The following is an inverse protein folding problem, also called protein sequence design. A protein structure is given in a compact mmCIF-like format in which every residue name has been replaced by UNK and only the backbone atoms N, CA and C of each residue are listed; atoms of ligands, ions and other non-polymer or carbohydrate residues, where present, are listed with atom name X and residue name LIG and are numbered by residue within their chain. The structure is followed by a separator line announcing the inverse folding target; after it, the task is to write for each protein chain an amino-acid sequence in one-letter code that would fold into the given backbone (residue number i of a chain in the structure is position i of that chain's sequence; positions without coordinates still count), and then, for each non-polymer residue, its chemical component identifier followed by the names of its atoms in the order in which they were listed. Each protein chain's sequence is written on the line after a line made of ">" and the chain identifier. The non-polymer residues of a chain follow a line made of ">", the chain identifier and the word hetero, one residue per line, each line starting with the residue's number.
data_IF_869241655859
#
_entry.id   IF_869241655859
#
_cell.length_a   1.000
_cell.length_b   1.000
_cell.length_c   1.000
_cell.angle_alpha   90.00
_cell.angle_beta   90.00
_cell.angle_gamma   90.00
#
_symmetry.space_group_name_H-M   'P 1'
#
loop_
_entity.id
_entity.type
_entity.pdbx_description
1 polymer ?
#
# COMPACT_ATOMS: atom_id res chain seq x y z
N UNK A 1 -5.61 9.23 1.15
CA UNK A 1 -5.21 10.61 0.92
C UNK A 1 -5.02 11.30 0.20
N UNK A 2 -3.29 10.33 0.10
CA UNK A 2 -2.01 10.75 -1.44
C UNK A 2 -2.64 11.15 -2.57
N UNK A 3 -3.72 10.18 -3.23
CA UNK A 3 -4.22 10.84 -4.68
C UNK A 3 -5.50 11.45 -4.50
N UNK A 4 -5.65 11.85 -3.21
CA UNK A 4 -6.46 13.48 -3.12
C UNK A 4 -5.17 15.07 -3.00
N UNK A 5 -4.26 14.52 -3.37
CA UNK A 5 -3.37 15.28 -2.90
C UNK A 5 -2.74 15.59 -1.29
N UNK A 6 -2.70 15.09 -0.83
CA UNK A 6 -2.28 15.04 0.77
C UNK A 6 -1.04 14.53 0.77
N UNK A 7 0.16 14.71 1.78
CA UNK A 7 1.19 15.01 2.01
C UNK A 7 1.92 14.37 2.94
N UNK A 8 2.69 13.78 3.70
CA UNK A 8 3.50 13.67 4.55
C UNK A 8 4.40 13.60 4.88
N UNK A 9 5.67 14.03 5.88
CA UNK A 9 7.14 14.52 6.27
C UNK A 9 7.60 13.62 7.01
N UNK A 10 8.64 13.61 7.29
CA UNK A 10 9.58 13.49 8.41
C UNK A 10 9.87 14.46 8.83
N UNK A 11 9.76 14.62 10.14
CA UNK A 11 10.17 15.42 11.64
C UNK A 11 11.76 15.12 12.27
N UNK A 12 12.28 16.10 12.60
CA UNK A 12 13.97 16.03 12.70
C UNK A 12 13.74 14.76 13.77
N UNK A 13 12.40 14.81 14.93
CA UNK A 13 12.36 14.14 16.32
C UNK A 13 11.71 12.80 15.89
N UNK A 14 11.70 12.65 14.68
CA UNK A 14 11.24 11.26 14.33
C UNK A 14 9.77 11.10 14.60
N UNK A 15 9.25 12.03 14.66
CA UNK A 15 7.63 12.44 14.48
C UNK A 15 6.94 12.62 12.39
N UNK A 16 5.56 12.38 12.30
CA UNK A 16 4.95 12.34 11.03
C UNK A 16 4.32 13.59 11.22
N UNK A 17 4.52 14.60 10.22
CA UNK A 17 3.94 15.89 10.04
C UNK A 17 2.98 15.31 9.08
N UNK A 18 1.71 15.75 9.25
CA UNK A 18 0.79 15.12 8.19
C UNK A 18 -0.24 16.75 8.01
N UNK A 19 -0.85 16.36 6.74
CA UNK A 19 -2.08 17.36 6.18
C UNK A 19 -3.80 17.21 6.03
N UNK A 20 -3.35 16.04 6.55
CA UNK A 20 -4.28 14.97 6.48
C UNK A 20 -5.75 15.18 6.70
N UNK A 21 -6.06 16.41 8.23
CA UNK A 21 -6.79 17.18 9.04
C UNK A 21 -7.28 18.49 8.32
N UNK A 22 -6.70 19.33 7.23
CA UNK A 22 -6.91 20.07 6.53
C UNK A 22 -7.39 19.88 5.30
N UNK A 23 -6.83 21.08 4.23
CA UNK A 23 -7.48 21.25 2.83
C UNK A 23 -5.96 20.60 1.90
N UNK A 24 -6.03 19.71 0.82
CA UNK A 24 -5.03 19.90 0.08
C UNK A 24 -4.98 20.65 -0.99
N UNK A 25 -3.66 20.23 -1.45
CA UNK A 25 -3.39 21.49 -2.75
C UNK A 25 -4.48 21.12 -3.47
N UNK A 26 -5.17 20.13 -3.97
CA UNK A 26 -5.89 19.93 -4.71
C UNK A 26 -7.68 20.53 -4.46
N UNK A 27 -7.61 20.59 -3.73
CA UNK A 27 -8.71 21.86 -2.72
C UNK A 27 -9.97 20.60 -1.90
N UNK A 28 -9.37 19.26 -1.54
CA UNK A 28 -10.32 18.20 -1.03
C UNK A 28 -9.97 18.10 0.49
N UNK A 29 -10.67 18.47 1.12
CA UNK A 29 -10.73 18.14 2.69
C UNK A 29 -10.54 16.85 2.93
N UNK A 30 -9.93 16.59 4.32
CA UNK A 30 -9.55 15.32 4.97
C UNK A 30 -10.58 14.48 5.25
N UNK A 31 -11.48 15.39 5.64
CA UNK A 31 -13.12 14.64 6.13
C UNK A 31 -14.17 14.89 4.37
N UNK A 32 -13.74 14.59 3.83
CA UNK A 32 -14.35 14.18 2.08
C UNK A 32 -13.55 13.37 2.11
N UNK A 33 -12.40 13.05 2.23
CA UNK A 33 -11.59 11.94 1.96
C UNK A 33 -11.79 10.74 2.90
N UNK A 34 -12.02 10.70 4.35
CA UNK A 34 -12.96 9.86 5.53
C UNK A 34 -14.06 9.63 4.91
N UNK A 35 -15.13 10.87 4.81
CA UNK A 35 -16.51 10.12 4.15
C UNK A 35 -16.72 9.35 3.14
N UNK A 36 -15.68 9.61 2.32
CA UNK A 36 -15.97 8.48 0.92
C UNK A 36 -14.86 7.21 1.25
N UNK A 37 -14.27 6.73 2.19
CA UNK A 37 -13.92 5.66 2.87
C UNK A 37 -15.23 4.83 3.67
N UNK A 38 -15.39 5.88 4.32
CA UNK A 38 -16.99 5.45 4.96
C UNK A 38 -18.09 5.13 4.31
N UNK A 39 -18.23 5.80 2.85
CA UNK A 39 -19.01 5.29 2.03
C UNK A 39 -18.74 3.54 1.42
N UNK A 40 -16.95 3.47 1.24
CA UNK A 40 -16.85 1.53 0.85
C UNK A 40 -17.02 0.84 2.05
N UNK A 41 -16.42 1.51 3.03
CA UNK A 41 -16.46 0.62 4.20
C UNK A 41 -18.11 0.25 5.08
N UNK A 42 -18.99 1.37 4.69
CA UNK A 42 -20.41 1.30 5.23
C UNK A 42 -20.81 0.38 3.83
N UNK A 43 -20.55 -0.15 2.67
CA UNK A 43 -21.01 -1.63 2.40
C UNK A 43 -21.40 -2.78 2.75
N UNK A 44 -22.45 -3.26 3.00
CA UNK A 44 -23.08 -4.51 3.01
C UNK A 44 -21.95 -5.70 2.94
N UNK A 45 -21.24 -6.08 1.41
CA UNK A 45 -20.35 -6.40 0.71
C UNK A 45 -18.74 -6.56 1.23
N UNK A 46 -18.83 -5.26 2.34
CA UNK A 46 -17.29 -4.74 2.61
C UNK A 46 -17.02 -6.05 3.98
N UNK A 47 -15.97 -6.70 3.72
CA UNK A 47 -15.53 -7.73 4.82
C UNK A 47 -14.00 -6.67 5.48
N UNK A 48 -13.88 -6.15 7.19
CA UNK A 48 -12.41 -5.73 7.27
C UNK A 48 -12.06 -6.74 7.36
N UNK A 49 -10.61 -7.24 7.18
CA UNK A 49 -9.90 -8.52 7.42
C UNK A 49 -8.16 -8.25 8.32
N UNK A 50 -8.51 -8.91 9.19
CA UNK A 50 -7.47 -8.73 10.33
C UNK A 50 -5.82 -8.84 9.29
N UNK A 51 -5.00 -8.05 9.39
CA UNK A 51 -3.55 -8.27 9.32
C UNK A 51 -3.44 -9.76 9.45
N UNK A 52 -2.31 -10.47 8.45
CA UNK A 52 -2.18 -11.55 8.52
C UNK A 52 -3.48 -13.01 8.13
N UNK A 53 -4.65 -12.72 8.07
CA UNK A 53 -5.69 -13.64 7.71
C UNK A 53 -6.16 -13.01 6.09
N UNK A 54 -5.42 -12.21 5.49
CA UNK A 54 -5.84 -12.23 3.77
C UNK A 54 -5.56 -13.19 3.10
N UNK A 55 -4.31 -13.98 2.99
CA UNK A 55 -4.10 -15.63 2.56
C UNK A 55 -5.03 -16.48 2.12
N UNK A 56 -5.85 -16.31 3.42
CA UNK A 56 -6.68 -17.42 4.46
C UNK A 56 -7.96 -17.18 3.59
N UNK A 57 -8.29 -15.85 3.83
CA UNK A 57 -9.45 -15.59 3.51
C UNK A 57 -9.45 -15.27 1.69
N UNK A 58 -8.88 -15.47 1.02
CA UNK A 58 -8.75 -15.70 -0.40
C UNK A 58 -9.27 -16.58 -0.59
N UNK A 59 -8.28 -17.95 -0.14
CA UNK A 59 -8.09 -19.37 -0.47
C UNK A 59 -9.34 -20.23 0.11
N UNK A 60 -10.26 -19.34 1.18
CA UNK A 60 -11.48 -19.76 1.09
C UNK A 60 -12.57 -19.25 0.11
N UNK A 61 -12.04 -18.77 -1.21
CA UNK A 61 -12.79 -18.45 -2.20
C UNK A 61 -14.18 -17.51 -1.93
N UNK A 62 -14.57 -16.93 -0.76
CA UNK A 62 -15.38 -16.11 -0.74
C UNK A 62 -14.94 -14.56 -0.83
N UNK A 63 -14.16 -14.71 -0.82
CA UNK A 63 -14.25 -13.09 -1.79
C UNK A 63 -14.02 -12.88 -3.58
N UNK A 64 -14.76 -11.57 -3.96
CA UNK A 64 -15.18 -11.38 -4.82
C UNK A 64 -13.40 -10.65 -5.90
N UNK A 65 -13.07 -9.66 -4.86
CA UNK A 65 -11.90 -9.04 -4.59
C UNK A 65 -11.39 -7.93 -3.03
N UNK A 66 -10.31 -8.17 -3.57
CA UNK A 66 -9.33 -7.52 -2.14
C UNK A 66 -8.34 -6.60 -2.37
N UNK A 67 -7.81 -5.73 -1.49
CA UNK A 67 -6.55 -4.56 -1.60
C UNK A 67 -5.74 -5.16 -0.98
N UNK A 68 -4.81 -5.61 -1.67
CA UNK A 68 -3.46 -6.29 -0.72
C UNK A 68 -2.43 -5.94 -2.11
N UNK A 69 -1.01 -6.44 -1.84
CA UNK A 69 -0.24 -6.77 -2.45
C UNK A 69 0.17 -8.06 -3.37
N UNK A 70 1.63 -7.87 -3.97
CA UNK A 70 2.18 -9.04 -4.56
C UNK A 70 2.09 -10.50 -4.14
N UNK A 71 2.22 -10.41 -2.55
CA UNK A 71 2.54 -11.11 -1.81
C UNK A 71 1.10 -12.69 -1.73
N UNK A 72 0.05 -12.24 -2.33
CA UNK A 72 -1.04 -12.56 -1.95
C UNK A 72 -1.86 -13.10 -3.47
N UNK A 73 -0.74 -12.89 -4.59
CA UNK A 73 -1.14 -13.12 -5.84
C UNK A 73 -0.99 -14.79 -5.91
N UNK A 74 -0.08 -15.45 -5.75
CA UNK A 74 -0.46 -16.80 -5.43
C UNK A 74 -1.25 -17.51 -4.97
N UNK A 75 -1.65 -16.79 -3.46
CA UNK A 75 -3.24 -17.72 -3.19
C UNK A 75 -4.13 -17.57 -3.87
N UNK A 76 -4.22 -16.63 -4.63
CA UNK A 76 -5.42 -15.92 -5.55
C UNK A 76 -5.57 -16.65 -6.73
N UNK A 77 -4.40 -16.77 -7.39
CA UNK A 77 -3.97 -17.11 -8.49
C UNK A 77 -4.88 -19.54 -8.27
N UNK A 78 -4.14 -19.62 -7.02
CA UNK A 78 -4.62 -21.12 -6.74
C UNK A 78 -5.63 -21.10 -6.33
N UNK A 79 -6.77 -20.44 -6.02
CA UNK A 79 -7.92 -20.65 -5.15
C UNK A 79 -9.03 -20.29 -6.41
N UNK A 80 -8.51 -19.39 -7.40
CA UNK A 80 -9.16 -18.52 -8.46
C UNK A 80 -8.92 -19.02 -9.99
N UNK A 81 -8.01 -19.81 -10.14
CA UNK A 81 -7.43 -20.68 -11.33
C UNK A 81 -7.28 -19.08 -12.57
N UNK A 82 -8.06 -19.62 -13.88
CA UNK A 82 -7.99 -18.81 -14.70
C UNK A 82 -9.37 -18.17 -14.47
N UNK A 83 -9.79 -17.94 -13.38
CA UNK A 83 -10.65 -16.32 -12.96
C UNK A 83 -9.74 -15.31 -12.19
N UNK A 84 -8.81 -15.56 -11.87
CA UNK A 84 -7.83 -14.51 -11.26
C UNK A 84 -7.63 -13.38 -12.19
N UNK A 85 -7.81 -12.43 -11.59
CA UNK A 85 -7.28 -10.76 -12.33
C UNK A 85 -6.48 -10.08 -11.14
N UNK A 86 -5.63 -9.22 -11.61
CA UNK A 86 -5.02 -8.25 -10.77
C UNK A 86 -5.19 -7.07 -11.89
N UNK A 87 -5.77 -5.39 -11.00
CA UNK A 87 -5.41 -4.40 -11.82
C UNK A 87 -4.71 -3.39 -10.74
N UNK A 88 -4.62 -2.17 -11.06
CA UNK A 88 -4.31 -1.11 -10.04
C UNK A 88 -5.17 -0.97 -9.51
N UNK A 89 -5.09 0.27 -8.15
CA UNK A 89 -6.31 0.08 -7.46
C UNK A 89 -7.41 1.24 -8.46
N UNK A 90 -8.98 1.03 -7.34
CA UNK A 90 -9.70 1.50 -8.69
C UNK A 90 -9.90 3.13 -8.16
N UNK A 91 -10.42 4.09 -8.72
CA UNK A 91 -10.94 5.45 -8.31
C UNK A 91 -11.87 5.01 -7.27
N UNK A 92 -11.82 6.40 -6.31
CA UNK A 92 -13.41 6.45 -5.85
C UNK A 92 -13.84 8.16 -5.70
N UNK A 93 -14.63 8.20 -5.31
CA UNK A 93 -15.57 9.42 -5.53
C UNK A 93 -15.01 10.00 -4.34
N UNK A 94 -14.99 11.45 -4.64
CA UNK A 94 -14.94 12.65 -3.04
C UNK A 94 -15.12 13.54 -3.24
N UNK A 95 -16.26 13.93 -2.55
CA UNK A 95 -17.21 15.30 -3.23
C UNK A 95 -17.42 15.03 -4.77
N UNK A 96 -16.96 15.92 -5.40
CA UNK A 96 -17.38 16.26 -6.66
C UNK A 96 -16.37 15.18 -7.67
N UNK A 97 -15.65 15.02 -7.22
CA UNK A 97 -13.97 14.17 -7.86
C UNK A 97 -13.93 13.14 -8.07
N UNK A 98 -13.31 12.57 -9.07
CA UNK A 98 -13.34 11.37 -9.55
C UNK A 98 -11.42 11.02 -9.15
N UNK A 99 -11.37 10.42 -7.83
CA UNK A 99 -9.93 10.34 -7.24
C UNK A 99 -9.00 9.14 -7.55
N UNK A 100 -7.72 9.06 -8.26
CA UNK A 100 -7.04 7.46 -8.46
C UNK A 100 -6.62 7.54 -6.81
N UNK A 101 -6.85 5.78 -6.52
CA UNK A 101 -6.27 5.99 -5.31
C UNK A 101 -5.00 5.67 -5.37
N UNK A 102 -3.82 6.54 -4.29
CA UNK A 102 -2.46 6.31 -4.17
C UNK A 102 -2.24 5.20 -3.71
N UNK A 103 -0.98 4.91 -3.48
CA UNK A 103 0.05 3.26 -2.91
C UNK A 103 1.08 4.13 -2.37
N UNK A 104 1.34 3.26 -1.44
CA UNK A 104 2.79 2.98 -0.68
C UNK A 104 3.83 2.46 -1.31
N UNK A 105 4.50 3.42 -2.63
CA UNK A 105 6.15 2.74 -2.79
C UNK A 105 6.78 1.94 -1.71
N UNK A 106 7.12 0.58 -1.71
CA UNK A 106 7.96 -0.16 -1.25
C UNK A 106 8.90 -0.50 -1.31
N UNK A 107 10.13 -0.41 -0.71
CA UNK A 107 11.02 -1.36 -1.77
C UNK A 107 12.16 -2.12 -0.77
N UNK A 108 12.38 -3.61 -1.06
CA UNK A 108 13.30 -3.76 0.09
C UNK A 108 14.46 -3.83 -0.22
N UNK A 109 15.20 -3.33 0.90
CA UNK A 109 16.99 -2.94 1.14
C UNK A 109 17.81 -4.14 1.05
N UNK A 110 18.98 -3.87 0.62
CA UNK A 110 20.06 -4.68 1.60
C UNK A 110 21.13 -3.67 1.99
N UNK A 111 21.50 -3.13 3.12
CA UNK A 111 22.32 -2.62 3.79
C UNK A 111 23.70 -3.14 4.21
N UNK A 112 24.22 -2.60 4.19
CA UNK A 112 25.94 -3.36 4.77
C UNK A 112 26.58 -2.24 5.88
N UNK A 113 26.36 -2.76 7.47
CA UNK A 113 26.57 -2.13 8.44
C UNK A 113 28.08 -1.44 8.67
N UNK A 114 28.04 -0.26 8.43
CA UNK A 114 29.51 0.62 8.84
C UNK A 114 30.34 -0.07 10.12
N UNK A 115 29.66 -1.00 10.71
CA UNK A 115 30.47 -1.17 12.05
C UNK A 115 31.31 -2.70 12.05
N UNK A 116 30.71 -3.13 10.80
CA UNK A 116 30.83 -4.49 10.15
C UNK A 116 32.59 -4.62 10.13
N UNK A 117 33.00 -5.67 10.95
CA UNK A 117 34.59 -5.82 10.93
C UNK A 117 35.03 -6.77 9.21
N UNK A 118 34.08 -7.09 8.53
CA UNK A 118 34.00 -7.37 7.62
C UNK A 118 33.19 -6.59 5.89
N UNK A 119 33.19 -5.67 6.44
CA UNK A 119 32.51 -4.33 5.60
C UNK A 119 32.71 -4.65 3.67
N UNK A 120 34.09 -4.90 3.59
CA UNK A 120 34.29 -5.67 2.38
C UNK A 120 33.17 -6.78 1.80
N UNK A 121 33.24 -7.95 2.61
CA UNK A 121 32.53 -8.69 2.41
C UNK A 121 30.91 -8.64 2.18
N UNK A 122 30.77 -8.11 2.98
CA UNK A 122 29.35 -7.22 3.41
C UNK A 122 28.88 -7.10 1.78
N UNK A 123 29.57 -5.93 1.27
CA UNK A 123 29.40 -5.13 0.10
C UNK A 123 29.09 -6.17 -0.59
N UNK A 124 30.08 -7.09 -1.48
CA UNK A 124 29.92 -8.01 -2.33
C UNK A 124 28.61 -9.00 -1.94
N UNK A 125 28.49 -9.34 -0.60
CA UNK A 125 27.77 -10.00 -0.58
C UNK A 125 25.90 -9.59 -0.85
N UNK A 126 25.95 -7.73 -0.50
CA UNK A 126 25.06 -7.42 -0.86
C UNK A 126 24.66 -6.84 -2.23
N UNK A 127 26.11 -6.75 -3.02
CA UNK A 127 25.83 -6.78 -4.92
C UNK A 127 25.47 -8.18 -5.45
N UNK A 128 26.19 -9.32 -4.58
CA UNK A 128 25.55 -10.39 -5.37
C UNK A 128 24.24 -10.14 -4.96
N UNK A 129 23.48 -10.23 -3.92
CA UNK A 129 22.04 -10.51 -3.63
C UNK A 129 20.89 -9.87 -4.38
N UNK A 130 21.53 -8.34 -5.04
CA UNK A 130 20.95 -7.41 -5.64
C UNK A 130 21.16 -7.57 -7.11
N UNK A 131 22.24 -8.21 -7.52
CA UNK A 131 22.19 -8.51 -8.95
C UNK A 131 21.68 -8.79 -9.73
N UNK A 132 21.41 -8.48 -11.28
CA UNK A 132 20.52 -9.25 -12.17
C UNK A 132 20.00 -10.57 -11.99
N UNK A 133 21.28 -11.38 -11.70
CA UNK A 133 21.10 -13.20 -12.00
C UNK A 133 19.97 -13.09 -10.76
N UNK A 134 20.33 -12.54 -10.11
CA UNK A 134 19.75 -12.80 -8.57
C UNK A 134 18.58 -12.44 -8.47
N UNK A 135 18.07 -11.60 -8.88
CA UNK A 135 16.88 -10.74 -9.21
C UNK A 135 15.82 -11.61 -10.44
N UNK A 136 15.98 -12.52 -11.32
CA UNK A 136 16.10 -12.99 -11.94
C UNK A 136 15.47 -14.62 -12.03
N UNK A 137 16.13 -15.52 -10.51
CA UNK A 137 16.07 -16.13 -9.97
C UNK A 137 14.97 -16.26 -9.27
N UNK A 138 15.19 -14.83 -8.12
CA UNK A 138 14.25 -14.53 -6.76
C UNK A 138 12.72 -14.40 -8.15
N UNK A 139 12.56 -14.12 -8.80
CA UNK A 139 11.05 -13.76 -9.58
C UNK A 139 11.02 -15.01 -10.26
N UNK A 140 11.38 -15.83 -10.56
CA UNK A 140 11.31 -16.95 -11.10
C UNK A 140 10.59 -18.31 -10.17
N UNK A 141 11.51 -17.79 -9.01
CA UNK A 141 11.05 -19.45 -7.69
C UNK A 141 10.03 -18.69 -6.57
N UNK A 142 9.83 -16.88 -6.52
CA UNK A 142 9.05 -16.31 -5.63
C UNK A 142 8.18 -15.30 -6.52
N UNK A 143 8.04 -15.12 -7.68
CA UNK A 143 7.05 -13.91 -8.34
C UNK A 143 7.48 -12.29 -7.62
N UNK A 144 8.45 -12.45 -6.64
CA UNK A 144 8.93 -11.23 -6.28
C UNK A 144 9.45 -10.13 -7.46
N UNK A 145 8.72 -8.99 -7.52
CA UNK A 145 8.93 -7.71 -8.57
C UNK A 145 10.20 -7.57 -8.51
N UNK A 146 11.28 -7.66 -9.68
CA UNK A 146 12.37 -7.25 -9.86
C UNK A 146 12.35 -5.62 -9.54
N UNK A 147 13.53 -4.93 -8.71
CA UNK A 147 13.84 -3.64 -9.15
C UNK A 147 15.37 -3.49 -10.34
N UNK A 148 15.54 -4.53 -11.02
CA UNK A 148 16.57 -4.56 -12.26
C UNK A 148 15.58 -4.03 -13.19
N UNK A 149 16.20 -3.01 -13.96
CA UNK A 149 15.49 -2.90 -15.07
C UNK A 149 15.29 -3.56 -16.68
N UNK A 150 16.43 -4.56 -16.41
CA UNK A 150 16.60 -5.10 -17.63
C UNK A 150 15.88 -6.84 -17.38
N UNK A 151 15.82 -7.20 -16.15
CA UNK A 151 14.82 -8.23 -15.42
C UNK A 151 13.28 -7.58 -15.54
N UNK A 152 13.33 -6.49 -15.17
CA UNK A 152 11.92 -6.16 -15.18
C UNK A 152 11.24 -5.80 -16.13
N UNK A 153 12.04 -5.68 -17.03
CA UNK A 153 11.68 -5.19 -18.90
C UNK A 153 11.54 -6.33 -19.47
N UNK A 154 11.51 -7.99 -18.76
CA UNK A 154 11.84 -9.18 -19.65
C UNK A 154 10.24 -9.49 -19.84
N UNK A 155 9.94 -10.50 -20.77
CA UNK A 155 8.70 -10.38 -21.21
C UNK A 155 7.86 -11.44 -20.02
N UNK A 156 8.73 -12.44 -19.43
CA UNK A 156 7.96 -12.92 -18.73
C UNK A 156 7.84 -12.68 -17.00
N UNK A 157 8.50 -11.44 -17.01
CA UNK A 157 8.21 -10.58 -15.53
C UNK A 157 6.86 -9.45 -15.97
N UNK A 158 6.80 -9.18 -16.80
CA UNK A 158 5.63 -7.86 -17.99
C UNK A 158 4.45 -8.85 -17.58
N UNK A 159 4.37 -9.98 -18.01
CA UNK A 159 3.61 -10.36 -18.70
C UNK A 159 2.80 -11.56 -17.28
N UNK A 160 3.71 -11.14 -16.08
CA UNK A 160 3.07 -11.66 -14.75
C UNK A 160 1.92 -10.67 -14.21
N UNK A 161 0.60 -10.68 -14.07
CA UNK A 161 -0.40 -10.46 -14.07
C UNK A 161 -0.46 -9.62 -12.34
N UNK A 162 -0.14 -9.57 -11.36
CA UNK A 162 -0.08 -8.98 -10.36
C UNK A 162 1.34 -7.72 -10.59
N UNK A 163 2.34 -8.10 -11.05
CA UNK A 163 3.62 -7.32 -11.51
C UNK A 163 2.85 -6.33 -12.15
N UNK A 164 2.16 -6.50 -13.54
CA UNK A 164 1.62 -5.77 -14.54
C UNK A 164 0.91 -4.84 -13.91
N UNK A 165 -0.23 -5.10 -12.94
CA UNK A 165 -0.89 -4.16 -11.66
C UNK A 165 -0.40 -3.70 -11.34
N UNK A 166 0.82 -3.80 -10.37
CA UNK A 166 1.93 -3.01 -9.77
C UNK A 166 2.22 -1.82 -10.50
N UNK A 167 2.79 -2.35 -11.53
CA UNK A 167 3.43 -1.91 -12.22
C UNK A 167 2.64 -0.07 -13.31
N UNK A 168 1.45 -0.44 -13.09
CA UNK A 168 0.46 0.69 -13.73
C UNK A 168 0.03 1.50 -12.44
N UNK A 169 0.34 0.43 -11.16
CA UNK A 169 0.00 1.37 -10.02
C UNK A 169 0.96 2.47 -9.26
N UNK A 170 2.35 2.09 -10.08
CA UNK A 170 3.46 2.76 -9.77
C UNK A 170 3.44 4.02 -10.30
N UNK A 171 2.60 4.45 -10.84
CA UNK A 171 2.79 6.12 -11.25
C UNK A 171 1.82 6.74 -10.27
N UNK A 172 1.20 6.26 -9.44
CA UNK A 172 0.59 6.46 -8.51
C UNK A 172 0.62 6.52 -7.36
N UNK A 173 2.34 5.95 -6.82
CA UNK A 173 2.72 5.28 -5.74
C UNK A 173 3.38 6.74 -4.81
N UNK A 174 3.69 6.39 -3.79
CA UNK A 174 4.27 7.65 -3.13
C UNK A 174 5.55 6.93 -2.62
N UNK A 175 6.81 7.98 -1.94
CA UNK A 175 7.33 6.94 -0.95
C UNK A 175 6.54 7.15 0.34
N UNK A 176 7.20 5.72 1.63
CA UNK A 176 6.23 5.61 2.54
C UNK A 176 7.63 6.87 3.55
N UNK A 177 7.04 7.67 3.83
CA UNK A 177 7.70 8.62 4.51
C UNK A 177 6.91 9.09 6.07
N UNK A 178 6.72 7.87 6.94
CA UNK A 178 6.37 8.10 8.19
C UNK A 178 7.76 7.55 9.19
N UNK A 179 7.75 8.37 10.58
CA UNK A 179 8.24 8.07 11.49
C UNK A 179 7.65 7.02 12.48
N UNK A 180 8.22 6.56 13.53
CA UNK A 180 7.90 4.97 13.89
C UNK A 180 6.67 5.57 15.22
N UNK A 181 6.31 6.67 15.26
CA UNK A 181 5.03 6.99 16.01
C UNK A 181 3.73 7.28 15.60
N UNK A 182 3.56 7.27 13.47
CA UNK A 182 2.96 7.19 13.09
C UNK A 182 1.66 6.35 13.33
N UNK A 183 2.53 4.66 13.34
CA UNK A 183 1.88 3.27 13.50
C UNK A 183 0.48 3.41 14.19
N UNK A 184 0.64 3.53 16.05
CA UNK A 184 -0.28 3.47 16.66
C UNK A 184 -1.62 4.26 16.20
N UNK A 185 -1.34 5.46 16.53
CA UNK A 185 -2.53 6.60 15.81
C UNK A 185 -2.80 6.23 14.84
N UNK A 186 -2.52 6.07 13.30
CA UNK A 186 -3.03 5.40 12.11
C UNK A 186 -3.89 4.47 12.24
N UNK A 187 -3.25 2.48 13.25
CA UNK A 187 -4.14 1.90 13.64
C UNK A 187 -5.36 2.22 14.29
N UNK A 188 -5.46 3.12 15.60
CA UNK A 188 -6.78 3.52 15.87
C UNK A 188 -7.06 4.21 15.30
N UNK A 189 -6.82 5.17 14.57
CA UNK A 189 -7.97 5.77 13.57
C UNK A 189 -8.82 4.51 12.18
N UNK A 190 -7.65 3.56 11.42
CA UNK A 190 -7.79 2.46 10.75
C UNK A 190 -9.16 1.75 11.99
N UNK A 191 -8.73 1.25 12.76
CA UNK A 191 -10.06 0.56 13.60
C UNK A 191 -11.85 1.58 13.79
N UNK A 192 -11.45 2.76 14.26
CA UNK A 192 -12.65 3.46 14.38
C UNK A 192 -13.38 3.68 13.12
N UNK A 193 -12.31 3.58 11.98
CA UNK A 193 -13.44 3.23 10.58
C UNK A 193 -14.53 2.23 10.57
N UNK A 194 -12.98 0.92 10.35
CA UNK A 194 -13.74 -0.66 10.62
C UNK A 194 -14.84 -1.19 11.34
N UNK A 195 -15.01 -0.44 12.52
CA UNK A 195 -15.87 -0.73 13.88
C UNK A 195 -17.02 0.32 13.60
N UNK A 196 -16.99 1.21 12.21
CA UNK A 196 -18.55 2.29 12.11
C UNK A 196 -18.71 2.93 13.64
N UNK A 197 -17.55 3.31 13.89
CA UNK A 197 -17.60 3.84 15.49
C UNK A 197 -17.63 5.77 14.68
N UNK A 198 -17.44 6.07 13.00
CA UNK A 198 -17.39 7.46 12.52
C UNK A 198 -18.29 7.07 11.69
N UNK A 199 -18.95 8.21 11.75
CA UNK A 199 -20.37 8.43 10.59
C UNK A 199 -20.53 9.11 9.73
N UNK A 200 -20.70 8.97 8.60
CA UNK A 200 -20.45 9.91 7.15
C UNK A 200 -20.61 11.11 7.14
N UNK A 201 -22.31 11.30 8.26
CA UNK A 201 -22.65 12.46 7.95
C UNK A 201 -22.33 13.18 9.26
N UNK A 202 -21.48 13.04 10.16
CA UNK A 202 -20.97 13.41 11.32
C UNK A 202 -19.56 13.90 11.08
N UNK A 203 -19.40 15.03 10.65
CA UNK A 203 -18.33 15.88 9.95
C UNK A 203 -17.20 16.73 11.21
N UNK A 204 -18.21 16.71 12.14
CA UNK A 204 -17.26 17.57 13.35
C UNK A 204 -15.96 16.06 13.73
N UNK A 205 -17.11 14.86 13.90
CA UNK A 205 -16.41 13.80 14.43
C UNK A 205 -15.24 13.06 14.04
N UNK A 206 -15.33 13.32 12.21
CA UNK A 206 -14.57 12.87 12.00
C UNK A 206 -13.05 13.75 11.81
N UNK A 207 -12.91 15.39 11.91
CA UNK A 207 -12.73 15.74 11.85
C UNK A 207 -11.69 16.12 13.38
N UNK A 208 -12.33 15.53 14.44
CA UNK A 208 -12.18 15.32 15.78
C UNK A 208 -11.28 14.02 15.81
N UNK A 209 -11.42 12.85 14.41
CA UNK A 209 -10.48 11.64 14.34
C UNK A 209 -9.40 11.93 13.69
N UNK A 210 -9.78 13.12 12.69
CA UNK A 210 -8.10 13.33 11.81
C UNK A 210 -7.31 14.57 12.71
N UNK A 211 -7.96 15.36 13.85
CA UNK A 211 -7.06 15.77 14.76
C UNK A 211 -6.34 15.36 15.80
N UNK A 212 -6.57 13.82 16.03
CA UNK A 212 -5.98 12.86 16.69
C UNK A 212 -5.12 12.35 15.98
N UNK A 213 -5.80 11.94 14.73
CA UNK A 213 -4.51 11.32 13.91
C UNK A 213 -3.29 12.45 13.58
N UNK A 214 -3.42 13.49 13.46
CA UNK A 214 -1.77 14.44 12.95
C UNK A 214 -1.69 15.09 14.73
#
# INVERSE_FOLDING_TARGET
>A
FYGAGFTTALNDDGSTAMDWNGTSADGVTGVQVVQAMLNITGNSAFLPIADGDVSNQIASGDLCAVVSGTWDATAAQTAFGDGYAATKLPTYTCGDKQIQQGSVAGFKLVGVNKYSANAGWATLLADWITNEDNQAVRFAEREIGPSNINVAGSEEVSSNTAIAALSEQSAYGVVQIVGGKYWDPAATFGEKVAQGQLKADDEAGIQAALDELV
#
